data_IF_671781373419
#
_entry.id   IF_671781373419
#
_cell.length_a   1.000
_cell.length_b   1.000
_cell.length_c   1.000
_cell.angle_alpha   90.00
_cell.angle_beta   90.00
_cell.angle_gamma   90.00
#
_symmetry.space_group_name_H-M   'P 1'
#
loop_
_entity.id
_entity.type
_entity.pdbx_description
1 polymer ?
#
# COMPACT_ATOMS: atom_id res chain seq x y z
N UNK A 1 -18.32 -6.03 13.73
CA UNK A 1 -17.36 -5.14 14.33
C UNK A 1 -18.38 -4.66 15.84
N UNK A 2 -19.00 -3.72 15.87
CA UNK A 2 -19.44 -3.42 16.85
C UNK A 2 -19.74 -5.16 18.45
N UNK A 3 -20.06 -6.21 18.19
CA UNK A 3 -20.20 -7.17 18.67
C UNK A 3 -18.41 -7.42 19.37
N UNK A 4 -17.63 -7.14 18.27
CA UNK A 4 -16.07 -7.84 18.65
C UNK A 4 -14.97 -6.70 19.44
N UNK A 5 -15.79 -5.58 18.96
CA UNK A 5 -15.09 -4.14 19.52
C UNK A 5 -15.50 -2.96 20.41
N UNK A 6 -16.68 -3.36 20.58
CA UNK A 6 -17.80 -2.83 21.62
C UNK A 6 -18.32 -1.30 20.91
N UNK A 7 -18.70 -0.64 21.06
CA UNK A 7 -19.90 0.45 20.47
C UNK A 7 -19.75 1.39 21.59
N UNK A 8 -18.60 1.88 22.35
CA UNK A 8 -19.17 2.74 23.30
C UNK A 8 -18.10 3.85 23.45
N UNK A 9 -18.24 4.96 22.29
CA UNK A 9 -17.31 5.93 22.13
C UNK A 9 -16.44 6.46 23.55
N UNK A 10 -17.48 6.55 24.28
CA UNK A 10 -16.89 7.18 25.61
C UNK A 10 -15.97 6.61 26.22
N UNK A 11 -15.94 5.27 26.26
CA UNK A 11 -14.79 4.75 26.66
C UNK A 11 -13.07 4.31 25.75
N UNK A 12 -13.42 4.57 24.92
CA UNK A 12 -12.52 4.70 23.45
C UNK A 12 -12.41 3.54 23.13
N UNK A 13 -13.65 2.89 23.24
CA UNK A 13 -13.43 1.41 22.41
C UNK A 13 -14.33 1.67 21.17
N UNK A 14 -13.90 0.87 19.67
CA UNK A 14 -12.50 0.22 19.94
C UNK A 14 -11.21 1.07 20.28
N UNK A 15 -10.01 0.63 21.35
CA UNK A 15 -8.60 1.08 20.99
C UNK A 15 -8.14 0.86 20.08
N UNK A 16 -7.42 1.59 19.72
CA UNK A 16 -6.60 1.36 18.02
C UNK A 16 -5.51 0.56 18.03
N UNK A 17 -4.93 0.40 19.45
CA UNK A 17 -4.32 -1.23 19.28
C UNK A 17 -4.85 -2.13 19.60
N UNK A 18 -6.48 -2.15 19.27
CA UNK A 18 -6.68 -3.65 19.27
C UNK A 18 -7.60 -3.89 18.02
N UNK A 19 -7.34 -2.84 16.92
CA UNK A 19 -7.25 -3.05 15.50
C UNK A 19 -6.11 -3.41 15.31
N UNK A 20 -4.92 -3.86 15.70
CA UNK A 20 -3.62 -4.58 14.75
C UNK A 20 -4.29 -5.67 14.31
N UNK A 21 -4.09 -5.56 12.71
CA UNK A 21 -4.31 -6.93 12.29
C UNK A 21 -2.92 -7.45 11.80
N UNK A 22 -2.71 -8.92 11.75
CA UNK A 22 -2.01 -10.19 11.24
C UNK A 22 -2.74 -10.59 9.87
N UNK A 23 -1.92 -10.16 8.60
CA UNK A 23 -2.69 -10.89 7.21
C UNK A 23 -1.65 -11.38 6.64
N UNK A 24 -2.33 -12.49 5.68
CA UNK A 24 -1.05 -13.37 5.18
C UNK A 24 -1.59 -13.51 3.66
N UNK A 25 -0.14 -13.72 3.01
CA UNK A 25 -0.81 -13.56 1.31
C UNK A 25 -1.17 -14.75 1.20
N UNK A 26 -1.78 -14.72 -0.12
CA UNK A 26 -3.11 -15.06 -0.24
C UNK A 26 -2.27 -16.64 -1.45
N UNK A 27 -1.27 -16.56 -1.71
CA UNK A 27 -0.08 -17.69 -2.33
C UNK A 27 0.77 -18.14 -1.66
N UNK A 28 1.60 -17.17 -0.90
CA UNK A 28 2.58 -17.39 0.45
C UNK A 28 1.85 -17.22 1.53
N UNK A 29 1.31 -18.58 2.55
CA UNK A 29 0.91 -18.03 4.06
C UNK A 29 2.48 -17.57 4.54
N UNK A 30 3.98 -17.62 4.09
CA UNK A 30 4.89 -17.05 4.74
C UNK A 30 5.15 -15.82 4.60
N UNK A 31 4.38 -15.01 3.33
CA UNK A 31 4.81 -13.45 3.57
C UNK A 31 3.56 -13.43 3.97
N UNK A 32 3.83 -12.59 5.59
CA UNK A 32 2.69 -12.23 6.13
C UNK A 32 2.83 -10.46 6.51
N UNK A 33 1.91 -9.69 6.65
CA UNK A 33 2.16 -7.99 6.97
C UNK A 33 1.42 -8.08 8.05
N UNK A 34 2.14 -6.80 8.88
CA UNK A 34 0.94 -6.31 9.87
C UNK A 34 0.83 -4.85 9.43
N UNK A 35 -0.78 -4.79 10.18
CA UNK A 35 -1.09 -3.33 9.68
C UNK A 35 -1.48 -2.69 11.15
N UNK A 36 -0.49 -1.38 12.10
CA UNK A 36 -0.81 -0.91 12.48
C UNK A 36 -1.61 0.18 12.92
N UNK A 37 -2.35 0.23 13.71
CA UNK A 37 -3.19 1.78 14.19
C UNK A 37 -2.68 2.27 16.02
N UNK A 38 -1.93 2.99 15.41
CA UNK A 38 -1.44 3.84 16.45
C UNK A 38 -2.27 4.55 17.02
N UNK A 39 -2.04 5.15 18.44
CA UNK A 39 -3.10 5.80 19.12
C UNK A 39 -2.46 7.29 19.13
N UNK A 40 -1.63 7.68 18.96
CA UNK A 40 -0.55 8.92 18.85
C UNK A 40 -1.13 9.68 17.56
N UNK A 41 -1.67 10.88 17.55
CA UNK A 41 -2.29 11.72 16.67
C UNK A 41 -1.14 11.92 15.61
N UNK A 42 -0.14 12.03 16.07
CA UNK A 42 1.48 12.11 15.10
C UNK A 42 2.36 11.26 15.36
N UNK A 43 3.14 10.47 14.30
CA UNK A 43 3.99 9.62 14.72
C UNK A 43 5.35 9.93 15.13
N UNK A 44 6.08 9.91 16.07
CA UNK A 44 7.92 10.12 15.84
C UNK A 44 8.16 8.50 15.75
N UNK A 45 9.90 8.99 15.64
CA UNK A 45 10.91 8.08 15.42
C UNK A 45 10.58 6.99 16.69
N UNK A 46 10.14 6.93 17.70
CA UNK A 46 10.07 5.89 19.21
C UNK A 46 9.75 5.06 18.97
N UNK A 47 7.81 5.01 18.21
CA UNK A 47 6.97 4.21 17.67
C UNK A 47 7.77 3.43 16.59
N UNK A 48 7.97 3.84 15.54
CA UNK A 48 8.35 3.34 14.49
C UNK A 48 9.67 2.28 14.71
N UNK A 49 10.87 2.84 15.72
CA UNK A 49 11.61 1.72 16.22
C UNK A 49 10.74 0.50 17.07
N UNK A 50 9.71 0.73 17.85
CA UNK A 50 9.05 -0.48 18.94
C UNK A 50 8.13 -1.23 17.47
N UNK A 51 7.67 -1.04 16.55
CA UNK A 51 7.05 -1.42 15.63
C UNK A 51 8.07 -2.42 14.39
N UNK A 52 9.22 -1.89 14.98
CA UNK A 52 10.32 -2.42 13.65
C UNK A 52 11.00 -3.98 14.84
N UNK A 53 11.34 -3.80 15.98
CA UNK A 53 11.36 -4.64 17.13
C UNK A 53 9.90 -5.71 16.73
N UNK A 54 8.96 -5.29 17.09
CA UNK A 54 8.26 -6.23 17.26
C UNK A 54 7.77 -7.14 15.59
N UNK A 55 7.95 -6.94 14.75
CA UNK A 55 8.35 -7.08 13.34
C UNK A 55 9.28 -8.33 13.50
N UNK A 56 10.64 -7.43 13.87
CA UNK A 56 11.58 -8.99 14.24
C UNK A 56 11.45 -10.06 14.94
N UNK A 57 10.28 -9.67 16.51
CA UNK A 57 9.81 -10.62 17.24
C UNK A 57 9.47 -12.02 16.08
N UNK A 58 8.41 -11.40 15.65
CA UNK A 58 7.54 -12.20 14.58
C UNK A 58 7.78 -12.78 13.02
N UNK A 59 9.20 -12.38 12.85
CA UNK A 59 9.94 -12.48 11.71
C UNK A 59 9.32 -11.96 10.63
N UNK A 60 8.69 -11.25 10.30
CA UNK A 60 7.55 -10.28 9.38
C UNK A 60 8.61 -9.17 8.39
N UNK A 61 8.60 -8.86 7.63
CA UNK A 61 8.98 -7.89 6.51
C UNK A 61 8.21 -6.64 6.59
N UNK A 62 7.08 -7.02 6.30
CA UNK A 62 6.35 -5.89 5.79
C UNK A 62 5.29 -5.58 6.75
N UNK A 63 4.83 -4.33 6.63
CA UNK A 63 4.30 -3.41 7.77
C UNK A 63 3.64 -2.11 7.33
N UNK A 64 1.76 -2.27 7.17
CA UNK A 64 0.88 -0.45 7.07
C UNK A 64 1.06 0.36 8.53
N UNK A 65 1.27 1.55 8.19
CA UNK A 65 1.30 2.20 9.48
C UNK A 65 0.27 3.13 8.85
N UNK A 66 -1.41 2.96 10.01
CA UNK A 66 -2.30 3.93 9.60
C UNK A 66 -2.04 5.08 10.77
N UNK A 67 -1.86 6.31 9.98
CA UNK A 67 -2.10 7.35 10.51
C UNK A 67 -2.95 8.52 11.24
N UNK A 68 -2.94 8.80 12.12
CA UNK A 68 -4.26 9.77 12.25
C UNK A 68 -4.39 11.45 11.43
N UNK A 69 -2.56 11.87 11.78
CA UNK A 69 -2.67 13.18 11.18
C UNK A 69 -1.25 13.61 10.43
N UNK A 70 -0.78 12.50 10.82
CA UNK A 70 1.08 12.55 9.76
C UNK A 70 2.14 11.76 10.64
N UNK A 71 3.19 11.80 10.65
CA UNK A 71 4.85 11.84 10.91
C UNK A 71 5.78 12.64 10.89
N UNK A 72 6.38 12.60 12.42
CA UNK A 72 7.74 13.76 12.09
C UNK A 72 8.26 13.32 10.97
N UNK A 73 9.50 14.26 10.67
CA UNK A 73 10.31 14.34 9.45
C UNK A 73 11.38 12.91 9.92
N UNK A 74 11.77 13.21 11.14
CA UNK A 74 12.53 11.77 11.70
C UNK A 74 12.06 10.71 11.68
N UNK A 75 10.71 10.70 11.75
CA UNK A 75 9.99 8.89 11.50
C UNK A 75 10.39 8.92 10.05
N UNK A 76 9.81 9.75 9.27
CA UNK A 76 9.30 9.23 7.91
C UNK A 76 11.23 8.95 7.26
N UNK A 77 11.87 9.49 7.68
CA UNK A 77 13.44 9.00 7.40
C UNK A 77 13.54 7.80 7.81
N UNK A 78 13.15 7.92 8.97
CA UNK A 78 13.23 5.92 9.99
C UNK A 78 12.85 5.34 9.00
N UNK A 79 11.66 5.40 8.30
CA UNK A 79 11.25 4.41 7.07
C UNK A 79 12.21 4.38 6.06
N UNK A 80 12.83 5.17 5.35
CA UNK A 80 13.30 4.76 4.51
C UNK A 80 14.72 4.40 5.18
N UNK A 81 15.64 4.70 6.03
CA UNK A 81 16.42 3.77 6.62
C UNK A 81 16.40 2.46 7.02
N UNK A 82 15.79 1.93 7.10
CA UNK A 82 14.75 0.65 7.68
C UNK A 82 14.95 -0.29 5.92
N UNK A 83 14.57 0.75 5.49
CA UNK A 83 15.03 -0.11 3.33
C UNK A 83 16.15 -0.51 3.77
N UNK A 84 16.36 -1.59 2.88
CA UNK A 84 15.81 -2.32 2.41
C UNK A 84 14.92 -3.68 3.30
N UNK A 85 15.40 -4.25 4.44
CA UNK A 85 15.09 -5.25 5.33
C UNK A 85 13.78 -5.10 5.18
N UNK A 86 13.24 -4.27 6.04
CA UNK A 86 12.08 -3.96 6.32
C UNK A 86 10.88 -2.91 5.12
N UNK A 87 10.02 -3.43 4.97
CA UNK A 87 9.18 -2.38 4.28
C UNK A 87 8.07 -1.65 4.77
N UNK A 88 8.25 -0.63 5.12
CA UNK A 88 7.43 0.42 5.55
C UNK A 88 6.45 0.88 5.06
N UNK A 89 4.87 0.86 4.86
CA UNK A 89 4.41 2.32 4.08
C UNK A 89 3.27 2.69 5.51
N UNK A 90 2.76 3.85 4.95
CA UNK A 90 2.08 4.39 5.99
C UNK A 90 0.75 5.04 4.81
N UNK A 91 -0.51 5.21 5.77
CA UNK A 91 -1.66 5.71 4.79
C UNK A 91 -1.94 7.04 6.30
N UNK A 92 -2.33 7.56 5.70
CA UNK A 92 -3.43 8.43 6.82
C UNK A 92 -5.08 8.05 6.57
N UNK A 93 -5.42 7.83 7.91
CA UNK A 93 -6.92 7.55 8.34
C UNK A 93 -8.04 7.98 7.24
N UNK A 94 -7.82 9.44 7.05
CA UNK A 94 -8.53 10.06 5.87
C UNK A 94 -8.53 9.39 4.59
N UNK A 95 -7.33 8.68 4.33
CA UNK A 95 -7.22 8.28 2.59
C UNK A 95 -7.97 6.76 2.71
N UNK A 96 -7.97 6.42 3.72
CA UNK A 96 -9.00 4.55 4.03
C UNK A 96 -10.25 4.76 4.31
N UNK A 97 -10.62 5.96 4.71
CA UNK A 97 -12.29 6.46 4.79
C UNK A 97 -13.42 6.11 3.56
N UNK A 98 -12.56 6.23 2.21
CA UNK A 98 -13.33 6.16 0.94
C UNK A 98 -12.09 5.32 0.06
N UNK A 99 -12.94 4.24 -0.57
CA UNK A 99 -11.76 3.22 -1.59
C UNK A 99 -11.92 4.09 -2.78
N UNK A 100 -11.11 4.77 -3.16
CA UNK A 100 -10.47 5.32 -3.93
C UNK A 100 -10.51 4.21 -5.16
N UNK A 101 -10.75 2.67 -5.43
CA UNK A 101 -10.68 2.19 -6.66
C UNK A 101 -12.08 1.70 -7.11
N UNK A 102 -12.92 1.87 -6.33
CA UNK A 102 -14.51 1.77 -6.46
C UNK A 102 -14.71 3.38 -7.12
N UNK A 103 -14.51 4.30 -7.28
CA UNK A 103 -14.80 5.82 -7.65
C UNK A 103 -14.96 5.44 -9.19
N UNK A 104 -16.27 6.45 -9.27
CA UNK A 104 -16.52 6.21 -11.09
C UNK A 104 -15.16 6.38 -11.97
N UNK A 105 -14.88 7.57 -12.16
CA UNK A 105 -13.72 8.34 -12.77
C UNK A 105 -11.95 7.10 -11.92
N UNK A 106 -11.78 6.29 -11.32
CA UNK A 106 -10.70 5.33 -11.34
C UNK A 106 -10.90 4.13 -12.21
N UNK A 107 -10.28 3.78 -13.42
CA UNK A 107 -10.31 2.62 -14.02
C UNK A 107 -9.86 1.66 -13.33
N UNK A 108 -9.81 -0.03 -14.23
CA UNK A 108 -9.12 -0.76 -13.25
C UNK A 108 -7.67 -1.03 -13.48
N UNK A 109 -7.19 -1.15 -12.64
CA UNK A 109 -5.79 -1.15 -11.97
C UNK A 109 -5.47 -2.75 -12.34
N UNK A 110 -4.36 -3.25 -12.83
CA UNK A 110 -3.76 -4.97 -12.82
C UNK A 110 -2.34 -5.02 -12.62
N UNK A 111 -1.83 -5.29 -12.30
CA UNK A 111 -0.47 -4.85 -11.42
C UNK A 111 -0.08 -6.34 -12.67
N UNK A 112 0.98 -5.93 -13.56
CA UNK A 112 1.88 -7.32 -14.31
C UNK A 112 3.07 -8.04 -13.66
N UNK A 113 2.80 -9.34 -13.64
CA UNK A 113 3.72 -10.39 -13.34
C UNK A 113 5.29 -9.53 -14.02
N UNK A 114 6.45 -9.98 -14.00
CA UNK A 114 7.81 -9.98 -14.69
C UNK A 114 7.50 -10.50 -15.89
N UNK A 115 7.10 -11.82 -15.77
CA UNK A 115 6.89 -12.45 -17.61
C UNK A 115 5.76 -11.65 -18.24
N UNK A 116 4.65 -11.39 -17.78
CA UNK A 116 3.84 -10.72 -18.68
C UNK A 116 4.38 -9.43 -19.08
N UNK A 117 5.02 -8.22 -18.36
CA UNK A 117 5.98 -7.35 -18.73
C UNK A 117 7.35 -7.52 -19.54
N UNK A 118 7.82 -8.84 -19.81
CA UNK A 118 8.68 -9.28 -20.58
C UNK A 118 7.65 -9.02 -21.89
N UNK A 119 6.90 -9.96 -21.99
CA UNK A 119 5.96 -10.39 -23.09
C UNK A 119 5.20 -9.23 -23.99
N UNK A 120 5.14 -8.17 -23.02
CA UNK A 120 4.29 -6.94 -23.36
C UNK A 120 5.43 -6.44 -24.07
N UNK A 121 6.99 -6.21 -23.93
CA UNK A 121 7.97 -5.39 -24.22
C UNK A 121 8.22 -6.06 -25.48
N UNK A 122 8.02 -7.49 -26.01
CA UNK A 122 8.38 -8.14 -27.02
C UNK A 122 7.37 -7.98 -27.76
N UNK A 123 6.54 -8.03 -27.36
CA UNK A 123 5.08 -7.68 -28.42
C UNK A 123 5.03 -6.75 -29.41
N UNK A 124 5.11 -5.78 -28.78
CA UNK A 124 5.36 -4.17 -29.32
C UNK A 124 6.57 -3.86 -29.29
N UNK A 125 7.79 -4.68 -29.27
CA UNK A 125 8.94 -4.12 -29.57
C UNK A 125 9.23 -3.05 -28.97
N UNK A 126 9.09 -2.75 -27.75
CA UNK A 126 9.28 -1.11 -26.83
C UNK A 126 10.53 -1.40 -25.35
N UNK A 127 11.07 -0.41 -25.60
CA UNK A 127 11.84 -0.58 -24.50
C UNK A 127 10.87 0.16 -23.15
N UNK A 128 11.26 -0.33 -21.63
CA UNK A 128 11.28 0.35 -20.62
C UNK A 128 10.52 1.77 -20.77
N UNK A 129 11.68 2.45 -20.73
CA UNK A 129 11.33 4.13 -20.89
C UNK A 129 10.61 4.83 -22.05
N UNK A 130 9.99 3.75 -22.83
CA UNK A 130 8.87 4.42 -23.95
C UNK A 130 7.69 4.10 -23.11
N UNK A 131 6.88 3.76 -22.12
CA UNK A 131 5.89 3.33 -21.79
C UNK A 131 5.63 4.62 -20.84
N UNK A 132 4.50 4.64 -20.87
CA UNK A 132 4.03 5.86 -19.87
C UNK A 132 4.08 5.89 -18.69
N UNK A 133 4.77 6.80 -17.77
CA UNK A 133 5.06 6.86 -16.43
C UNK A 133 3.78 7.16 -15.27
N UNK A 134 4.00 6.48 -14.31
CA UNK A 134 3.62 6.25 -13.03
C UNK A 134 3.82 7.12 -11.70
N UNK A 135 3.82 7.69 -11.02
CA UNK A 135 4.72 7.87 -10.07
C UNK A 135 4.41 7.08 -8.60
N UNK A 136 5.40 6.40 -8.12
CA UNK A 136 5.25 5.62 -7.23
C UNK A 136 4.12 6.12 -5.86
N UNK A 137 4.06 7.81 -6.11
CA UNK A 137 3.38 8.69 -4.60
C UNK A 137 1.94 8.72 -5.65
N UNK A 138 1.45 8.01 -6.78
CA UNK A 138 0.55 8.17 -7.35
C UNK A 138 -0.86 7.70 -5.82
N UNK A 139 -1.92 7.62 -5.61
CA UNK A 139 -3.02 6.80 -4.82
C UNK A 139 -3.14 5.77 -5.32
N UNK A 140 -3.21 5.55 -6.42
CA UNK A 140 -3.24 3.88 -6.81
C UNK A 140 -2.00 3.41 -6.94
N UNK A 141 -0.91 3.58 -7.11
CA UNK A 141 0.26 3.00 -6.74
C UNK A 141 0.56 3.04 -5.44
N UNK A 142 0.23 3.75 -4.75
CA UNK A 142 0.76 3.19 -2.96
C UNK A 142 -0.71 2.58 -2.61
N UNK A 143 -2.04 2.63 -3.04
CA UNK A 143 -2.85 1.23 -3.14
C UNK A 143 -2.24 -0.19 -3.06
N UNK A 144 -1.96 -0.46 -4.26
CA UNK A 144 -1.18 -1.64 -4.39
C UNK A 144 -0.15 -1.42 -4.33
N UNK A 145 0.37 -0.87 -3.58
CA UNK A 145 2.12 -1.12 -3.03
C UNK A 145 3.04 -1.20 -4.20
N UNK A 146 2.98 -0.66 -5.06
CA UNK A 146 3.57 -0.19 -6.49
C UNK A 146 5.15 0.01 -6.46
N UNK A 147 6.15 -1.11 -6.84
CA UNK A 147 7.46 -0.43 -6.71
C UNK A 147 8.07 -0.16 -8.09
N UNK A 148 9.12 0.96 -7.76
CA UNK A 148 10.04 1.24 -9.37
C UNK A 148 10.15 0.02 -10.09
N UNK A 149 9.69 0.40 -11.49
CA UNK A 149 10.22 -0.69 -12.96
C UNK A 149 8.89 -1.88 -12.48
N UNK A 150 8.13 -1.79 -11.70
CA UNK A 150 7.12 -2.35 -11.74
C UNK A 150 6.00 -1.70 -13.04
N UNK A 151 5.20 -2.27 -13.98
CA UNK A 151 4.09 -1.86 -14.99
C UNK A 151 3.04 -2.71 -14.24
N UNK A 152 1.96 -1.68 -14.58
CA UNK A 152 0.39 -1.55 -14.26
C UNK A 152 -0.17 -1.37 -15.63
N UNK A 153 -0.97 -2.33 -15.73
CA UNK A 153 -1.95 -2.72 -16.79
C UNK A 153 -3.75 -1.65 -16.65
N UNK A 154 -3.85 -0.62 -17.62
CA UNK A 154 -4.69 -0.06 -17.04
C UNK A 154 -5.78 -0.43 -17.81
N UNK A 155 -6.97 -0.56 -17.56
CA UNK A 155 -8.22 -1.21 -18.34
C UNK A 155 -9.77 0.06 -18.07
N UNK A 156 -10.18 0.86 -19.37
CA UNK A 156 -10.85 1.73 -19.61
C UNK A 156 -12.02 1.70 -20.13
N UNK A 157 -12.90 1.80 -19.91
CA UNK A 157 -14.20 1.73 -21.37
C UNK A 157 -14.13 2.71 -22.04
N UNK A 158 -14.17 2.44 -23.44
CA UNK A 158 -14.38 3.27 -24.31
C UNK A 158 -15.56 3.73 -25.39
N UNK A 159 -16.21 4.56 -25.39
CA UNK A 159 -17.10 4.93 -26.45
C UNK A 159 -17.18 4.43 -27.64
N UNK A 160 -15.54 4.95 -28.06
CA UNK A 160 -15.43 3.95 -29.84
C UNK A 160 -14.73 2.89 -29.72
N UNK A 161 -14.20 2.18 -28.83
CA UNK A 161 -13.38 1.13 -29.04
C UNK A 161 -14.21 -0.04 -27.99
N UNK A 162 -15.18 0.11 -27.13
CA UNK A 162 -15.34 -0.66 -25.99
C UNK A 162 -14.48 -0.08 -24.83
N UNK A 163 -13.41 -1.03 -25.30
CA UNK A 163 -12.20 -1.09 -23.68
C UNK A 163 -11.33 -0.48 -24.58
N UNK A 164 -10.44 0.23 -23.65
CA UNK A 164 -8.93 0.56 -24.10
C UNK A 164 -7.96 0.26 -22.86
N UNK A 165 -6.87 -0.24 -23.33
CA UNK A 165 -6.31 -0.42 -22.43
C UNK A 165 -4.59 0.09 -22.79
N UNK A 166 -4.19 0.38 -21.78
CA UNK A 166 -2.62 1.43 -21.70
C UNK A 166 -1.73 0.80 -20.58
N UNK A 167 -0.76 0.82 -20.42
CA UNK A 167 0.22 0.54 -19.43
C UNK A 167 1.30 1.41 -19.28
N UNK A 168 1.58 1.36 -17.85
CA UNK A 168 2.10 2.56 -17.48
C UNK A 168 3.13 1.44 -16.33
N UNK A 169 4.06 2.30 -15.97
CA UNK A 169 5.58 1.79 -15.84
C UNK A 169 6.16 3.37 -14.37
N UNK A 170 5.93 2.64 -13.00
CA UNK A 170 6.14 3.11 -12.21
C UNK A 170 7.61 3.66 -11.97
N UNK A 171 7.50 4.76 -11.50
CA UNK A 171 9.13 5.87 -11.50
C UNK A 171 8.59 6.45 -10.35
#
# INVERSE_FOLDING_TARGET
>A
FKAQYGDKPSERRPARSDLIVLVAHNDDPTDQMFVFFPDDTKIGIKVIKTYCQRMQEENISRAIIVVQHGMTPSAKQALVDMAPKYILEYFLESELLINITEHELVPEHAVMTPEEKTELLNRYKLKENQLMRIQAGDPVARYYGLKRGQVVKIIRNSETAGRYISYRLVV
#
